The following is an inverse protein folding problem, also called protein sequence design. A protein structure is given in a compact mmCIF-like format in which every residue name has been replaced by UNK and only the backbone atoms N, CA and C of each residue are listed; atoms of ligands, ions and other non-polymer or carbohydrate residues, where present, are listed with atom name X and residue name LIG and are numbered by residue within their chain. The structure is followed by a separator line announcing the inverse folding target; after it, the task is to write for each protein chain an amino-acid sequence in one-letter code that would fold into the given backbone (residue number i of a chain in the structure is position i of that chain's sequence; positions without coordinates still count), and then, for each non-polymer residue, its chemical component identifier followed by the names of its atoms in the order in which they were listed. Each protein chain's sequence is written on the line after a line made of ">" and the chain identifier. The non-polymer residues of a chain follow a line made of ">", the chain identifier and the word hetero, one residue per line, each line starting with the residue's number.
data_IF_790156614674
#
_entry.id   IF_790156614674
#
_cell.length_a   1.000
_cell.length_b   1.000
_cell.length_c   1.000
_cell.angle_alpha   90.00
_cell.angle_beta   90.00
_cell.angle_gamma   90.00
#
_symmetry.space_group_name_H-M   'P 1'
#
loop_
_entity.id
_entity.type
_entity.pdbx_description
1 polymer ?
#
# COMPACT_ATOMS: atom_id res chain seq x y z
N UNK A 1 -26.89 42.21 29.53
CA UNK A 1 -27.48 43.74 29.24
C UNK A 1 -28.41 43.34 28.11
N UNK A 2 -29.70 43.17 28.17
CA UNK A 2 -30.94 42.81 27.30
C UNK A 2 -30.65 43.10 25.95
N UNK A 3 -31.83 41.87 25.64
CA UNK A 3 -33.22 41.99 25.23
C UNK A 3 -33.34 42.78 23.46
N UNK A 4 -33.78 41.38 22.91
CA UNK A 4 -34.85 41.12 22.22
C UNK A 4 -35.46 42.28 21.67
N UNK A 5 -36.23 40.91 20.61
CA UNK A 5 -38.03 41.43 20.24
C UNK A 5 -38.07 40.06 19.16
N UNK A 6 -39.18 39.77 19.34
CA UNK A 6 -39.96 39.06 18.56
C UNK A 6 -40.77 39.74 17.17
N UNK A 7 -40.93 39.49 16.38
CA UNK A 7 -42.72 39.42 15.51
C UNK A 7 -42.61 38.31 14.42
N UNK A 8 -43.99 37.99 15.18
CA UNK A 8 -44.69 36.85 14.42
C UNK A 8 -46.14 37.30 13.04
N UNK A 9 -45.74 36.38 12.30
CA UNK A 9 -47.52 36.44 11.57
C UNK A 9 -47.42 37.38 10.71
N UNK A 10 -48.50 36.07 9.20
CA UNK A 10 -49.64 36.44 8.59
C UNK A 10 -50.26 35.50 7.45
N UNK A 11 -50.50 34.19 8.34
CA UNK A 11 -51.75 33.88 7.08
C UNK A 11 -52.07 34.35 6.35
N UNK A 12 -52.48 34.08 5.10
CA UNK A 12 -53.69 34.17 4.21
C UNK A 12 -54.13 32.68 3.27
N UNK A 13 -55.06 32.13 3.54
CA UNK A 13 -55.17 31.41 2.66
C UNK A 13 -56.22 31.50 1.91
N UNK A 14 -56.74 31.33 0.16
CA UNK A 14 -58.04 30.83 -0.73
C UNK A 14 -57.78 30.09 -1.75
N UNK A 15 -58.07 29.37 -1.55
CA UNK A 15 -59.29 28.56 -2.00
C UNK A 15 -59.95 28.42 -3.11
N UNK A 16 -60.03 27.40 -4.17
CA UNK A 16 -61.18 26.83 -5.26
C UNK A 16 -60.61 26.25 -6.56
N UNK A 17 -61.50 25.31 -6.71
CA UNK A 17 -61.51 24.87 -8.33
C UNK A 17 -61.51 23.53 -8.39
N UNK A 18 -62.70 23.06 -8.18
CA UNK A 18 -63.18 21.49 -8.79
C UNK A 18 -63.33 21.32 -10.18
N UNK A 19 -63.50 19.95 -10.56
CA UNK A 19 -64.64 19.84 -11.75
C UNK A 19 -63.57 18.86 -11.87
N UNK A 20 -64.39 17.46 -11.98
CA UNK A 20 -64.65 16.41 -12.22
C UNK A 20 -64.87 16.08 -13.51
N UNK A 21 -64.26 14.86 -14.48
CA UNK A 21 -65.04 14.14 -15.34
C UNK A 21 -64.08 12.39 -15.11
N UNK A 22 -65.48 11.69 -14.72
CA UNK A 22 -65.12 10.11 -15.09
C UNK A 22 -65.69 9.33 -15.93
N UNK A 23 -64.72 8.56 -16.27
CA UNK A 23 -64.96 6.89 -17.21
C UNK A 23 -64.63 5.86 -16.73
N UNK A 24 -65.18 4.87 -16.68
CA UNK A 24 -64.97 3.42 -16.01
C UNK A 24 -64.50 2.74 -17.57
N UNK A 25 -63.89 1.80 -16.69
CA UNK A 25 -63.53 0.20 -17.23
C UNK A 25 -62.28 0.19 -17.67
N UNK A 26 -61.78 -1.11 -17.47
CA UNK A 26 -61.82 -2.33 -17.29
C UNK A 26 -61.16 -2.62 -16.28
N UNK A 27 -60.67 -4.12 -15.48
CA UNK A 27 -59.86 -4.93 -15.02
C UNK A 27 -59.01 -5.64 -15.98
N UNK A 28 -57.93 -5.94 -15.94
CA UNK A 28 -56.81 -7.05 -15.65
C UNK A 28 -55.98 -6.98 -14.96
N UNK A 29 -56.00 -8.06 -13.89
CA UNK A 29 -54.54 -8.49 -13.35
C UNK A 29 -53.45 -8.84 -14.44
N UNK A 30 -52.80 -8.55 -14.56
CA UNK A 30 -51.62 -9.34 -14.40
C UNK A 30 -50.30 -9.17 -13.39
N UNK A 31 -49.79 -10.10 -12.36
CA UNK A 31 -49.26 -10.10 -11.85
C UNK A 31 -47.71 -10.10 -12.61
N UNK A 32 -47.29 -8.61 -12.60
CA UNK A 32 -45.57 -9.06 -13.48
C UNK A 32 -44.74 -8.94 -12.19
N UNK A 33 -44.52 -10.76 -12.47
CA UNK A 33 -43.39 -11.00 -11.73
C UNK A 33 -42.10 -10.09 -12.43
N UNK A 34 -41.93 -9.25 -11.45
CA UNK A 34 -40.13 -7.93 -11.25
C UNK A 34 -38.90 -9.32 -11.86
N UNK A 35 -38.56 -9.65 -12.65
CA UNK A 35 -37.03 -9.93 -13.28
C UNK A 35 -36.29 -8.85 -12.98
N UNK A 36 -35.67 -8.73 -11.39
CA UNK A 36 -34.70 -7.49 -11.82
C UNK A 36 -33.54 -7.93 -12.96
N UNK A 37 -34.01 -7.07 -13.85
CA UNK A 37 -32.97 -6.77 -15.00
C UNK A 37 -31.72 -6.31 -14.43
N UNK A 38 -30.76 -6.35 -14.10
CA UNK A 38 -29.75 -5.23 -13.50
C UNK A 38 -29.59 -4.52 -15.43
N UNK A 39 -29.73 -3.09 -14.58
CA UNK A 39 -29.43 -2.42 -15.65
C UNK A 39 -28.18 -1.95 -16.53
N UNK A 40 -27.92 -2.01 -17.94
CA UNK A 40 -27.03 -2.08 -18.54
C UNK A 40 -26.48 -0.54 -18.25
N UNK A 41 -25.01 -0.92 -17.30
CA UNK A 41 -24.02 0.24 -16.96
C UNK A 41 -23.31 0.96 -18.28
N UNK A 42 -23.40 -0.01 -19.67
CA UNK A 42 -23.09 0.47 -20.75
C UNK A 42 -22.97 2.23 -21.06
N UNK A 43 -21.83 2.90 -20.56
CA UNK A 43 -21.69 4.15 -21.30
C UNK A 43 -21.55 4.97 -19.93
N UNK A 44 -22.26 4.61 -18.88
CA UNK A 44 -21.78 5.39 -17.84
C UNK A 44 -20.59 5.64 -17.69
N UNK A 45 -20.24 7.08 -16.80
CA UNK A 45 -18.67 6.95 -16.08
C UNK A 45 -18.57 7.37 -15.30
N UNK A 46 -16.83 6.59 -14.56
CA UNK A 46 -16.54 5.99 -13.21
C UNK A 46 -15.55 7.04 -13.30
N UNK A 47 -15.28 7.76 -11.93
CA UNK A 47 -14.09 8.73 -11.81
C UNK A 47 -13.50 7.63 -10.75
N UNK A 48 -12.08 8.05 -10.89
CA UNK A 48 -10.88 7.17 -10.23
C UNK A 48 -9.87 8.07 -9.65
N UNK A 49 -10.17 8.54 -8.67
CA UNK A 49 -8.83 8.69 -7.62
C UNK A 49 -7.53 8.03 -7.58
N UNK A 50 -6.49 8.39 -8.34
CA UNK A 50 -5.27 7.56 -8.03
C UNK A 50 -4.05 8.40 -7.32
N UNK A 51 -3.07 7.26 -6.38
CA UNK A 51 -1.91 8.18 -5.82
C UNK A 51 -0.52 7.64 -6.42
N UNK A 52 -1.21 6.53 -7.92
CA UNK A 52 0.18 6.27 -8.98
C UNK A 52 0.59 7.48 -9.83
N UNK A 53 1.67 8.31 -9.23
CA UNK A 53 1.85 9.59 -9.54
C UNK A 53 3.44 9.32 -10.34
N UNK A 54 4.02 8.24 -9.97
CA UNK A 54 5.77 7.34 -10.48
C UNK A 54 5.17 7.81 -12.38
N UNK A 55 6.38 7.58 -13.08
CA UNK A 55 5.66 7.86 -14.47
C UNK A 55 5.13 6.21 -14.68
N UNK A 56 6.24 5.34 -14.30
CA UNK A 56 5.79 3.98 -14.67
C UNK A 56 4.54 3.02 -13.90
N UNK A 57 4.30 3.59 -12.77
CA UNK A 57 2.59 2.92 -11.81
C UNK A 57 1.55 3.77 -12.69
N UNK A 58 2.00 5.36 -13.32
CA UNK A 58 0.93 6.06 -14.01
C UNK A 58 0.38 5.14 -15.18
N UNK A 59 1.69 4.98 -15.72
CA UNK A 59 1.27 4.46 -17.31
C UNK A 59 0.49 3.02 -17.12
N UNK A 60 0.99 1.93 -16.39
CA UNK A 60 0.18 0.73 -16.01
C UNK A 60 -0.45 1.24 -15.70
N UNK A 61 -0.85 1.71 -15.10
CA UNK A 61 -2.70 1.90 -14.13
C UNK A 61 -3.44 2.70 -15.54
N UNK A 62 -2.97 3.67 -16.58
CA UNK A 62 -3.52 4.18 -17.59
C UNK A 62 -4.13 2.74 -18.33
N UNK A 63 -2.96 1.47 -18.83
CA UNK A 63 -3.36 0.65 -19.38
C UNK A 63 -4.16 -0.34 -19.12
N UNK A 64 -4.52 -0.36 -17.48
CA UNK A 64 -5.41 -1.45 -16.96
C UNK A 64 -6.50 -0.49 -16.59
N UNK A 65 -7.10 1.04 -16.34
CA UNK A 65 -7.94 1.46 -17.03
C UNK A 65 -8.76 1.41 -18.33
N UNK A 66 -7.97 1.65 -19.32
CA UNK A 66 -8.36 1.91 -20.62
C UNK A 66 -8.60 0.27 -20.88
N UNK A 67 -8.42 -1.15 -20.41
CA UNK A 67 -8.72 -2.17 -20.50
C UNK A 67 -9.69 -2.48 -19.73
N UNK A 68 -10.45 -1.78 -18.44
CA UNK A 68 -11.48 -2.14 -17.59
C UNK A 68 -12.77 -1.48 -18.49
N UNK A 69 -12.12 -0.27 -19.09
CA UNK A 69 -13.34 0.83 -20.06
C UNK A 69 -13.55 -0.23 -21.49
N UNK A 70 -12.51 -0.76 -21.63
CA UNK A 70 -13.23 -1.49 -22.89
C UNK A 70 -14.22 -3.06 -22.67
N UNK A 71 -13.56 -3.63 -21.76
CA UNK A 71 -14.58 -4.78 -21.33
C UNK A 71 -15.70 -4.24 -20.99
N UNK A 72 -15.47 -3.54 -19.93
CA UNK A 72 -17.22 -2.78 -19.25
C UNK A 72 -17.84 -2.14 -19.88
N UNK A 73 -17.47 -1.64 -20.89
CA UNK A 73 -18.00 -0.36 -21.89
C UNK A 73 -18.73 0.92 -21.15
N UNK A 74 -18.03 0.82 -19.66
CA UNK A 74 -17.85 1.96 -18.88
C UNK A 74 -17.11 3.22 -19.12
N UNK A 75 -17.01 4.26 -18.96
CA UNK A 75 -15.78 5.42 -19.40
C UNK A 75 -14.96 5.85 -17.63
N UNK A 76 -13.91 5.37 -17.44
CA UNK A 76 -13.04 5.80 -16.59
C UNK A 76 -12.07 6.68 -16.87
N UNK A 77 -12.77 7.99 -15.92
CA UNK A 77 -11.77 9.21 -15.95
C UNK A 77 -10.61 9.58 -14.96
N UNK A 78 -9.40 9.35 -14.76
CA UNK A 78 -8.21 8.95 -13.94
C UNK A 78 -7.96 10.77 -13.02
N UNK A 79 -8.00 11.02 -12.06
CA UNK A 79 -7.68 12.14 -11.37
C UNK A 79 -6.85 11.41 -10.64
N UNK A 80 -5.23 11.82 -11.25
CA UNK A 80 -4.25 11.18 -10.38
C UNK A 80 -3.46 12.84 -8.99
N UNK A 81 -3.02 12.31 -8.12
CA UNK A 81 -2.96 13.15 -7.17
C UNK A 81 -0.87 12.89 -7.11
N UNK A 82 -0.07 13.99 -6.90
CA UNK A 82 1.05 13.22 -6.08
C UNK A 82 1.38 11.98 -5.11
N UNK A 83 1.50 10.78 -4.67
CA UNK A 83 2.11 9.45 -4.03
C UNK A 83 1.42 10.23 -2.53
N UNK A 84 2.25 10.71 -2.34
CA UNK A 84 2.23 11.03 -0.55
C UNK A 84 1.47 12.29 0.02
N UNK A 85 0.95 13.23 -1.02
CA UNK A 85 -0.13 14.16 -0.73
C UNK A 85 -1.22 13.52 -1.01
N UNK A 86 -1.88 12.93 -1.35
CA UNK A 86 -2.71 11.76 -1.79
C UNK A 86 -3.35 11.10 0.07
N UNK A 87 -2.08 10.30 0.33
CA UNK A 87 -1.95 9.91 1.42
C UNK A 87 -2.16 10.23 2.12
N UNK A 88 -1.04 11.95 2.59
CA UNK A 88 -1.26 12.76 3.66
C UNK A 88 -2.75 13.07 3.73
N UNK A 89 -3.62 13.36 2.76
CA UNK A 89 -5.09 14.36 2.52
C UNK A 89 -5.76 13.23 2.08
N UNK A 90 -6.23 12.09 2.62
CA UNK A 90 -6.98 10.94 2.38
C UNK A 90 -8.38 11.30 3.11
N UNK A 91 -8.02 11.31 4.48
CA UNK A 91 -9.41 11.25 5.30
C UNK A 91 -10.09 12.44 4.83
N UNK A 92 -9.50 13.58 4.53
CA UNK A 92 -10.33 14.99 4.09
C UNK A 92 -10.79 14.73 2.45
N UNK A 93 -10.28 13.63 1.89
CA UNK A 93 -10.33 13.67 0.52
C UNK A 93 -11.76 12.75 1.14
N UNK A 94 -12.23 11.89 1.61
CA UNK A 94 -12.73 11.00 1.51
C UNK A 94 -13.94 11.57 2.31
N UNK A 95 -13.73 12.33 3.02
CA UNK A 95 -14.92 13.17 3.86
C UNK A 95 -15.54 14.25 2.91
N UNK A 96 -14.75 14.56 1.76
CA UNK A 96 -15.65 16.01 0.88
C UNK A 96 -16.65 15.27 -0.13
N UNK A 97 -15.15 15.16 -1.52
CA UNK A 97 -16.20 14.85 -2.80
C UNK A 97 -15.22 13.80 -3.35
N UNK A 98 -14.68 12.82 -3.17
CA UNK A 98 -13.76 11.92 -3.27
C UNK A 98 -14.65 10.99 -4.73
N UNK A 99 -13.83 10.59 -5.54
CA UNK A 99 -13.86 10.12 -6.83
C UNK A 99 -15.22 8.90 -6.50
N UNK A 100 -15.18 8.12 -7.29
CA UNK A 100 -15.52 6.80 -7.21
C UNK A 100 -14.89 5.78 -6.68
N UNK A 101 -13.97 5.29 -7.51
CA UNK A 101 -13.55 4.81 -6.78
C UNK A 101 -11.82 5.61 -6.55
N UNK A 102 -11.04 4.71 -5.43
CA UNK A 102 -9.83 5.57 -5.68
C UNK A 102 -8.39 3.78 -5.19
N UNK A 103 -7.39 4.38 -5.72
CA UNK A 103 -6.47 3.33 -5.29
C UNK A 103 -6.49 3.44 -3.80
N UNK A 104 -6.14 2.34 -3.25
CA UNK A 104 -5.38 2.35 -1.57
C UNK A 104 -4.70 0.85 -1.34
N UNK A 105 -4.24 0.47 -0.06
CA UNK A 105 -3.43 -0.32 0.66
C UNK A 105 -4.22 -1.24 1.34
N UNK A 106 -4.15 -2.73 1.19
CA UNK A 106 -4.46 -3.71 2.03
C UNK A 106 -3.77 -3.02 3.34
N UNK A 107 -4.56 -4.13 4.29
CA UNK A 107 -4.05 -4.41 5.84
C UNK A 107 -5.12 -3.02 6.95
N UNK A 108 -4.38 -2.80 7.79
CA UNK A 108 -5.24 -1.79 8.78
C UNK A 108 -5.42 -0.89 8.13
N UNK A 109 -4.77 -0.12 7.44
CA UNK A 109 -5.11 1.14 6.88
C UNK A 109 -6.45 0.88 5.88
N UNK A 110 -6.80 -0.30 5.18
CA UNK A 110 -8.15 -0.09 4.54
C UNK A 110 -9.02 -0.29 5.55
N UNK A 111 -8.87 -1.37 6.26
CA UNK A 111 -9.65 -1.44 7.67
C UNK A 111 -10.29 -0.22 8.40
N UNK A 112 -9.05 0.71 8.97
CA UNK A 112 -9.32 1.68 9.27
C UNK A 112 -10.56 3.19 8.77
N UNK A 113 -10.39 2.92 7.52
CA UNK A 113 -11.40 4.46 6.54
C UNK A 113 -12.50 2.94 6.52
N UNK A 114 -12.52 1.75 6.20
CA UNK A 114 -13.97 1.15 6.31
C UNK A 114 -14.60 1.19 7.45
N UNK A 115 -13.91 1.30 8.70
CA UNK A 115 -14.99 1.14 9.92
C UNK A 115 -15.15 2.68 10.38
N UNK A 116 -14.74 3.49 9.48
CA UNK A 116 -15.34 4.96 9.63
C UNK A 116 -16.29 4.67 8.64
N UNK A 117 -16.75 4.39 7.69
CA UNK A 117 -18.08 3.96 6.81
C UNK A 117 -17.49 5.19 5.60
N UNK A 118 -16.24 5.16 5.26
CA UNK A 118 -16.08 6.10 4.15
C UNK A 118 -15.83 5.32 2.75
N UNK A 119 -15.72 3.88 3.08
CA UNK A 119 -15.84 3.42 1.70
C UNK A 119 -17.25 2.05 1.98
N UNK A 120 -17.29 1.83 0.52
CA UNK A 120 -18.34 0.83 0.54
C UNK A 120 -18.19 -0.71 0.21
N UNK A 121 -18.58 -1.62 1.01
CA UNK A 121 -18.49 -3.31 0.64
C UNK A 121 -18.46 -3.89 -0.11
N UNK A 122 -17.65 -4.85 -0.43
CA UNK A 122 -17.49 -5.12 -1.90
C UNK A 122 -17.88 -6.65 -2.19
N UNK A 123 -18.87 -6.82 -1.03
CA UNK A 123 -19.08 -8.32 -0.79
C UNK A 123 -19.83 -9.14 -2.70
N UNK A 124 -20.34 -8.56 -2.93
CA UNK A 124 -21.08 -8.60 -4.61
C UNK A 124 -20.47 -8.63 -5.32
N UNK A 125 -19.42 -7.91 -5.83
CA UNK A 125 -18.07 -8.09 -6.40
C UNK A 125 -17.28 -9.78 -5.60
N UNK A 126 -17.03 -9.57 -4.87
CA UNK A 126 -15.95 -10.69 -4.19
C UNK A 126 -16.73 -11.88 -4.64
N UNK A 127 -18.06 -12.18 -4.71
CA UNK A 127 -19.14 -13.91 -5.08
C UNK A 127 -18.31 -14.08 -6.78
N UNK A 128 -18.27 -12.59 -7.21
CA UNK A 128 -18.02 -13.26 -8.50
C UNK A 128 -16.13 -13.03 -9.18
N UNK A 129 -15.51 -12.37 -8.09
CA UNK A 129 -13.93 -12.10 -8.26
C UNK A 129 -13.24 -13.28 -7.27
N UNK A 130 -13.87 -13.94 -6.60
CA UNK A 130 -13.09 -14.45 -4.96
C UNK A 130 -12.64 -15.98 -5.51
N UNK A 131 -13.06 -16.44 -6.74
CA UNK A 131 -12.69 -17.48 -7.36
C UNK A 131 -10.95 -17.11 -8.03
N UNK A 132 -10.58 -15.81 -8.13
CA UNK A 132 -9.34 -15.65 -8.25
C UNK A 132 -8.21 -15.46 -7.63
N UNK A 133 -8.36 -15.24 -6.00
CA UNK A 133 -7.72 -14.93 -5.45
C UNK A 133 -7.43 -16.19 -4.40
N UNK A 134 -6.51 -16.02 -3.83
CA UNK A 134 -6.10 -17.08 -2.47
C UNK A 134 -7.07 -16.53 -1.07
N UNK A 135 -6.71 -17.18 0.13
CA UNK A 135 -7.18 -16.87 1.04
C UNK A 135 -6.35 -16.07 1.68
N UNK A 136 -5.04 -15.76 1.32
CA UNK A 136 -4.30 -14.55 1.88
C UNK A 136 -4.50 -13.37 1.56
N UNK A 137 -5.18 -13.18 0.25
CA UNK A 137 -5.51 -11.71 -0.63
C UNK A 137 -7.24 -11.16 -0.15
N UNK A 138 -7.98 -12.71 0.28
CA UNK A 138 -9.29 -12.26 0.64
C UNK A 138 -8.97 -11.93 2.07
N UNK A 139 -8.37 -12.31 2.84
CA UNK A 139 -8.33 -11.90 4.21
C UNK A 139 -7.72 -10.39 4.41
N UNK A 140 -6.65 -9.78 3.27
CA UNK A 140 -6.04 -8.68 3.33
C UNK A 140 -6.86 -7.46 2.67
N UNK A 141 -7.84 -7.94 1.90
CA UNK A 141 -9.20 -6.93 1.35
C UNK A 141 -10.54 -7.16 2.88
N UNK A 142 -10.49 -7.75 3.90
CA UNK A 142 -11.74 -7.77 4.49
C UNK A 142 -11.53 -7.26 5.86
N UNK A 143 -12.73 -6.21 6.21
CA UNK A 143 -13.09 -5.27 6.88
C UNK A 143 -12.93 -5.79 8.32
N UNK A 144 -12.90 -5.02 9.63
CA UNK A 144 -13.00 -5.27 10.37
C UNK A 144 -14.25 -5.96 11.19
N UNK A 145 -15.16 -5.81 10.44
CA UNK A 145 -16.45 -6.15 10.54
C UNK A 145 -16.75 -7.36 9.84
N UNK A 146 -15.87 -8.13 9.12
CA UNK A 146 -15.96 -9.27 7.90
C UNK A 146 -16.02 -9.11 6.95
N UNK A 147 -16.61 -7.55 6.23
CA UNK A 147 -16.80 -7.47 4.60
C UNK A 147 -15.76 -7.31 3.93
N UNK A 148 -15.68 -7.71 2.93
CA UNK A 148 -14.66 -6.94 1.95
C UNK A 148 -14.72 -5.60 1.28
N UNK A 149 -13.55 -5.07 0.87
CA UNK A 149 -13.51 -3.57 1.03
C UNK A 149 -12.27 -3.12 0.02
N UNK A 150 -11.41 -4.10 -0.06
CA UNK A 150 -10.69 -3.99 -1.69
C UNK A 150 -10.58 -5.21 -2.15
N UNK A 151 -10.25 -5.01 -3.94
CA UNK A 151 -9.93 -5.13 -4.63
C UNK A 151 -8.39 -5.28 -4.99
N UNK A 152 -8.00 -6.30 -4.41
CA UNK A 152 -6.43 -6.52 -4.85
C UNK A 152 -5.41 -6.61 -6.43
N UNK A 153 -4.34 -5.87 -6.23
CA UNK A 153 -3.75 -5.85 -7.68
C UNK A 153 -2.38 -6.71 -7.83
N UNK A 154 -2.00 -6.16 -6.92
CA UNK A 154 -0.38 -6.50 -6.81
C UNK A 154 0.50 -6.38 -5.09
N UNK A 155 1.08 -7.21 -4.86
CA UNK A 155 2.31 -7.53 -4.06
C UNK A 155 3.86 -6.88 -4.36
N UNK A 156 4.58 -6.76 -3.71
CA UNK A 156 6.16 -6.31 -3.98
C UNK A 156 6.88 -6.66 -2.28
N UNK A 157 7.74 -7.37 -2.80
CA UNK A 157 8.59 -7.60 -1.54
C UNK A 157 9.48 -6.48 -1.73
N UNK A 158 9.85 -6.09 0.09
CA UNK A 158 10.88 -5.63 0.37
C UNK A 158 12.35 -6.50 0.31
N UNK A 159 13.22 -5.78 -0.56
CA UNK A 159 14.56 -6.54 -0.46
C UNK A 159 15.67 -5.76 -0.30
N UNK A 160 17.13 -6.81 -0.15
CA UNK A 160 18.23 -5.73 -0.86
C UNK A 160 18.59 -5.92 -1.96
N UNK A 161 18.73 -4.83 -2.75
CA UNK A 161 18.95 -4.86 -4.05
C UNK A 161 20.63 -4.31 -4.15
N UNK A 162 21.01 -5.46 -5.42
CA UNK A 162 22.78 -4.83 -5.71
C UNK A 162 22.73 -5.06 -7.08
N UNK A 163 23.60 -4.41 -7.68
CA UNK A 163 24.52 -5.39 -9.35
C UNK A 163 25.01 -6.16 -9.11
N UNK A 164 24.65 -7.09 -10.25
CA UNK A 164 25.25 -8.54 -9.73
C UNK A 164 26.92 -8.10 -10.59
N UNK A 165 27.00 -7.33 -11.26
CA UNK A 165 28.62 -6.56 -12.35
C UNK A 165 29.71 -5.95 -11.37
N UNK A 166 29.20 -5.08 -10.01
CA UNK A 166 29.72 -4.94 -9.38
C UNK A 166 30.28 -5.57 -8.41
N UNK A 167 29.27 -6.66 -7.62
CA UNK A 167 29.33 -7.85 -6.77
C UNK A 167 30.48 -9.01 -7.52
N UNK A 168 30.22 -9.44 -8.74
CA UNK A 168 31.54 -10.01 -9.49
C UNK A 168 33.07 -9.22 -9.70
N UNK A 169 32.58 -8.28 -10.29
CA UNK A 169 34.04 -7.32 -10.19
C UNK A 169 34.76 -6.89 -8.87
N UNK A 170 34.17 -6.98 -7.44
CA UNK A 170 34.86 -6.48 -6.52
C UNK A 170 34.91 -7.95 -5.52
N UNK A 171 34.32 -9.16 -6.11
CA UNK A 171 34.55 -10.44 -6.03
C UNK A 171 33.58 -10.45 -4.00
N UNK A 172 32.43 -9.39 -4.31
CA UNK A 172 31.36 -9.92 -3.07
C UNK A 172 30.55 -10.79 -3.18
N UNK A 173 30.34 -11.82 -2.13
CA UNK A 173 29.50 -12.48 -2.16
C UNK A 173 28.28 -11.67 -0.95
N UNK A 174 26.82 -12.75 -1.86
CA UNK A 174 25.61 -12.29 -1.08
C UNK A 174 25.84 -12.89 0.50
N UNK A 175 25.62 -12.21 1.34
CA UNK A 175 25.70 -12.30 2.93
C UNK A 175 23.84 -13.09 3.12
N UNK A 176 24.19 -14.03 3.69
CA UNK A 176 23.31 -14.61 4.10
C UNK A 176 22.74 -14.54 6.18
N UNK A 177 23.71 -13.78 6.81
CA UNK A 177 23.24 -13.72 8.21
C UNK A 177 23.62 -12.19 8.25
N UNK A 178 22.89 -11.72 9.69
CA UNK A 178 23.42 -10.33 9.64
C UNK A 178 25.22 -9.60 9.83
N UNK A 179 25.75 -10.84 10.55
CA UNK A 179 27.33 -10.66 10.61
C UNK A 179 28.17 -10.45 9.03
N UNK A 180 27.86 -11.39 8.20
CA UNK A 180 28.13 -10.88 6.89
C UNK A 180 27.62 -9.83 6.52
N UNK A 181 26.67 -9.66 6.50
CA UNK A 181 25.59 -8.42 6.31
C UNK A 181 26.44 -7.35 6.52
N UNK A 182 27.00 -6.91 7.79
CA UNK A 182 27.61 -5.86 8.53
C UNK A 182 29.25 -5.77 7.79
N UNK A 183 30.00 -7.01 7.55
CA UNK A 183 31.29 -7.10 7.30
C UNK A 183 31.83 -7.17 5.74
N UNK A 184 30.47 -7.34 4.96
CA UNK A 184 30.08 -7.00 3.61
C UNK A 184 30.32 -5.06 3.59
N UNK A 185 29.08 -4.58 3.94
CA UNK A 185 29.35 -3.30 4.64
C UNK A 185 30.72 -2.39 5.11
N UNK A 186 30.44 -3.01 5.84
CA UNK A 186 32.38 -2.77 6.12
C UNK A 186 33.31 -2.64 4.92
N UNK A 187 33.40 -3.61 3.86
CA UNK A 187 34.39 -4.10 2.94
C UNK A 187 34.02 -2.98 1.88
N UNK A 188 32.60 -2.81 1.62
CA UNK A 188 32.00 -1.84 0.65
C UNK A 188 32.80 -0.35 1.07
N UNK A 189 32.89 0.04 2.28
CA UNK A 189 33.23 1.27 2.65
C UNK A 189 35.27 1.34 2.71
N UNK A 190 35.57 0.13 2.85
CA UNK A 190 37.10 0.46 2.55
C UNK A 190 37.21 0.26 1.10
N UNK A 191 36.43 -0.48 -0.02
CA UNK A 191 36.15 -0.62 -1.25
C UNK A 191 35.80 1.20 -2.00
N UNK A 192 36.02 2.02 -0.81
CA UNK A 192 35.53 3.37 -1.51
C UNK A 192 33.72 3.63 -2.31
N UNK A 193 33.13 2.40 -1.85
CA UNK A 193 31.24 2.42 -2.23
C UNK A 193 30.68 3.33 -0.96
N UNK A 194 29.28 3.91 -1.46
CA UNK A 194 28.36 3.79 -0.30
C UNK A 194 28.04 2.61 0.12
N UNK A 195 27.78 2.21 1.05
CA UNK A 195 27.68 0.48 1.36
C UNK A 195 25.96 0.31 0.88
N UNK A 196 25.36 1.04 1.58
CA UNK A 196 24.09 1.01 1.34
C UNK A 196 22.91 2.93 1.25
N UNK A 197 22.95 2.79 0.05
CA UNK A 197 22.01 3.28 -0.37
C UNK A 197 20.74 3.65 0.39
N UNK A 198 20.50 4.76 0.52
CA UNK A 198 19.77 5.12 1.86
C UNK A 198 18.53 6.61 2.27
N UNK A 199 17.70 6.78 1.79
CA UNK A 199 16.80 8.15 2.11
C UNK A 199 15.51 7.54 2.42
N UNK A 200 15.36 8.88 3.29
CA UNK A 200 14.23 8.62 3.92
C UNK A 200 13.22 10.39 4.31
N UNK A 201 13.97 11.05 3.04
CA UNK A 201 12.36 13.06 3.12
C UNK A 201 11.66 12.25 3.21
N UNK A 202 10.90 11.32 2.78
CA UNK A 202 8.88 11.08 3.10
C UNK A 202 8.55 10.67 4.15
N UNK A 203 9.79 9.88 5.00
CA UNK A 203 9.48 9.20 6.53
C UNK A 203 9.59 8.08 6.26
N UNK A 204 8.31 7.77 5.48
CA UNK A 204 8.31 5.92 5.38
C UNK A 204 9.24 5.28 4.94
N UNK A 205 10.07 5.77 3.79
CA UNK A 205 11.12 4.69 3.34
C UNK A 205 12.11 4.05 4.77
N UNK A 206 12.38 4.27 5.90
CA UNK A 206 12.96 3.81 7.13
C UNK A 206 12.15 3.06 7.63
N UNK A 207 10.67 3.26 7.82
CA UNK A 207 9.69 2.41 8.32
C UNK A 207 10.16 0.64 8.09
N UNK A 208 9.94 0.58 6.72
CA UNK A 208 10.72 -0.84 6.42
C UNK A 208 11.54 -1.76 7.21
N UNK A 209 12.95 -0.58 6.81
CA UNK A 209 13.88 -1.31 7.50
C UNK A 209 13.92 -1.35 9.27
N UNK A 210 12.63 -0.46 9.73
CA UNK A 210 12.32 -0.83 11.14
C UNK A 210 11.58 -2.37 11.15
N UNK A 211 10.97 -2.64 10.24
CA UNK A 211 9.61 -3.91 10.39
C UNK A 211 10.62 -5.01 9.97
N UNK A 212 11.53 -4.91 8.95
CA UNK A 212 12.44 -6.03 9.05
C UNK A 212 13.28 -6.87 9.52
N UNK A 213 13.77 -5.24 10.87
CA UNK A 213 14.68 -5.54 11.79
C UNK A 213 13.85 -6.43 12.89
N UNK A 214 12.61 -5.61 12.79
CA UNK A 214 12.10 -6.20 14.32
C UNK A 214 11.08 -7.82 13.88
N UNK A 215 11.19 -8.16 12.71
CA UNK A 215 10.64 -9.55 12.00
C UNK A 215 11.75 -9.99 12.22
N UNK A 216 12.80 -9.96 11.97
CA UNK A 216 13.99 -10.54 11.78
C UNK A 216 14.47 -11.33 13.22
N UNK A 217 14.65 -10.11 14.29
CA UNK A 217 15.08 -10.18 15.89
C UNK A 217 13.81 -10.70 16.90
N UNK A 218 12.37 -10.68 16.31
CA UNK A 218 11.79 -10.97 17.67
C UNK A 218 10.56 -11.43 16.74
N UNK A 219 10.26 -11.72 15.69
CA UNK A 219 9.39 -12.50 15.11
C UNK A 219 8.20 -11.88 14.41
N UNK A 220 7.51 -12.50 13.52
CA UNK A 220 6.18 -11.67 13.23
C UNK A 220 5.00 -11.42 14.01
N UNK A 221 5.09 -12.40 14.62
CA UNK A 221 3.84 -12.28 15.96
C UNK A 221 4.24 -11.25 16.41
N UNK A 222 5.04 -11.25 17.15
CA UNK A 222 5.59 -9.77 18.09
C UNK A 222 5.81 -8.53 17.00
N UNK A 223 6.40 -8.62 15.79
CA UNK A 223 5.82 -7.44 15.39
C UNK A 223 4.14 -6.98 15.24
N UNK A 224 3.02 -7.83 14.54
CA UNK A 224 2.14 -7.52 14.73
C UNK A 224 0.87 -6.81 15.97
N UNK A 225 1.43 -7.65 17.16
CA UNK A 225 1.87 -6.99 18.52
C UNK A 225 2.22 -5.65 18.45
N UNK A 226 3.14 -5.78 18.16
CA UNK A 226 3.79 -4.02 18.50
C UNK A 226 3.24 -2.95 17.53
N UNK A 227 2.45 -3.81 16.20
CA UNK A 227 1.59 -2.27 15.58
C UNK A 227 0.38 -2.65 15.81
N UNK A 228 0.15 -3.37 16.67
CA UNK A 228 -1.81 -2.76 17.61
C UNK A 228 -1.45 -2.79 19.02
N UNK A 229 -0.20 -2.31 19.46
CA UNK A 229 -0.25 -1.90 20.99
C UNK A 229 -0.56 -2.67 22.11
N UNK A 230 -0.30 -4.38 21.29
CA UNK A 230 -0.50 -5.38 22.78
C UNK A 230 0.79 -5.53 23.15
N UNK A 231 2.20 -4.93 22.47
CA UNK A 231 3.50 -5.05 23.34
C UNK A 231 3.85 -3.30 23.36
N UNK A 232 4.46 -3.47 24.24
CA UNK A 232 4.56 -1.70 24.17
C UNK A 232 5.79 -0.94 23.76
N UNK A 233 5.85 -0.13 23.03
CA UNK A 233 6.97 0.60 22.74
C UNK A 233 8.57 0.77 23.54
N UNK A 234 7.88 0.44 24.44
CA UNK A 234 9.39 0.48 25.84
C UNK A 234 9.58 -1.01 26.05
N UNK A 235 9.17 -2.13 25.24
CA UNK A 235 9.78 -3.55 25.35
C UNK A 235 11.47 -3.05 24.74
N UNK A 236 12.07 -4.30 25.73
CA UNK A 236 13.22 -4.23 25.36
C UNK A 236 13.74 -5.23 23.95
N UNK A 237 12.82 -5.91 23.29
CA UNK A 237 12.35 -5.96 22.01
C UNK A 237 12.83 -5.00 21.12
N UNK A 238 12.32 -4.00 21.12
CA UNK A 238 11.89 -2.89 20.40
C UNK A 238 13.61 -2.04 20.19
N UNK A 239 14.05 -1.95 21.59
CA UNK A 239 15.28 -1.30 21.78
C UNK A 239 16.38 -2.16 21.27
N UNK A 240 16.24 -3.17 21.07
CA UNK A 240 17.46 -4.42 20.59
C UNK A 240 17.02 -4.04 18.88
N UNK A 241 16.21 -3.66 18.30
CA UNK A 241 15.64 -3.07 16.97
C UNK A 241 16.70 -2.20 16.33
N UNK A 242 16.82 -1.06 17.22
CA UNK A 242 17.40 0.46 17.24
C UNK A 242 18.70 0.00 17.60
N UNK A 243 19.06 -0.99 18.34
CA UNK A 243 20.55 -1.09 18.76
C UNK A 243 20.92 -1.98 17.36
N UNK A 244 20.60 -2.75 16.74
CA UNK A 244 20.84 -3.74 15.25
C UNK A 244 21.26 -2.48 14.58
N UNK A 245 20.06 -1.31 14.13
CA UNK A 245 20.15 -0.65 13.24
C UNK A 245 20.99 0.43 13.42
N UNK A 246 21.38 0.67 14.27
CA UNK A 246 22.60 1.46 14.61
C UNK A 246 23.67 0.84 14.42
N UNK A 247 24.36 -0.14 14.28
CA UNK A 247 25.27 -0.68 14.04
C UNK A 247 25.34 -0.27 12.66
N UNK A 248 24.17 -0.51 11.87
CA UNK A 248 24.47 0.06 10.24
C UNK A 248 24.24 0.98 9.89
N UNK A 249 24.17 2.22 10.55
CA UNK A 249 23.81 3.64 10.00
C UNK A 249 24.92 3.94 9.62
N UNK A 250 26.13 3.77 10.31
CA UNK A 250 27.40 4.33 9.50
C UNK A 250 28.32 3.82 8.43
N UNK A 251 27.29 2.53 7.67
CA UNK A 251 27.51 2.37 6.32
C UNK A 251 26.02 2.30 5.48
N UNK A 252 25.21 3.77 5.87
CA UNK A 252 24.32 4.45 5.09
C UNK A 252 25.07 5.10 4.10
N UNK A 253 24.04 5.76 3.16
CA UNK A 253 24.61 7.02 2.28
C UNK A 253 23.89 7.76 3.55
N UNK A 254 24.76 9.23 3.69
CA UNK A 254 24.57 9.95 4.47
C UNK A 254 23.49 10.77 4.56
N UNK A 255 22.62 12.05 4.80
CA UNK A 255 21.84 12.77 4.76
C UNK A 255 20.79 11.85 4.34
N UNK A 256 20.11 11.58 5.23
CA UNK A 256 18.77 10.32 4.35
C UNK A 256 17.62 11.04 4.95
N UNK A 257 17.34 11.52 6.00
CA UNK A 257 16.56 12.77 6.15
C UNK A 257 16.15 13.90 5.38
N UNK A 258 17.26 14.21 4.15
CA UNK A 258 17.02 15.39 2.87
C UNK A 258 17.06 14.82 2.29
N UNK A 259 17.36 13.18 1.29
CA UNK A 259 17.20 12.65 0.30
C UNK A 259 16.02 11.94 0.04
N UNK A 260 15.11 12.37 -1.18
CA UNK A 260 14.22 11.54 -1.67
C UNK A 260 14.23 10.00 -2.43
N UNK A 261 13.80 8.77 -1.71
CA UNK A 261 14.35 7.24 -2.53
C UNK A 261 14.81 7.25 -3.86
N UNK A 262 14.03 8.19 -4.93
CA UNK A 262 14.40 8.07 -6.08
C UNK A 262 15.76 8.33 -6.31
N UNK A 263 16.44 9.40 -5.44
CA UNK A 263 17.96 9.83 -5.75
C UNK A 263 18.96 8.67 -4.85
N UNK A 264 18.73 7.85 -3.68
CA UNK A 264 19.19 6.88 -3.57
C UNK A 264 18.56 5.66 -4.61
N UNK A 265 18.02 5.20 -5.36
CA UNK A 265 18.01 4.27 -6.30
C UNK A 265 18.72 4.48 -7.30
N UNK A 266 18.96 5.41 -7.52
CA UNK A 266 19.83 6.30 -8.97
C UNK A 266 21.27 6.60 -8.22
N UNK A 267 21.68 6.12 -7.08
CA UNK A 267 23.21 5.53 -6.67
C UNK A 267 23.28 4.68 -6.84
N UNK A 268 22.34 3.70 -6.45
CA UNK A 268 22.59 2.26 -6.75
C UNK A 268 22.85 2.06 -8.66
N UNK A 269 21.74 2.40 -8.84
CA UNK A 269 21.90 2.44 -10.75
C UNK A 269 23.23 3.16 -10.94
N UNK A 270 24.20 4.19 -10.69
CA UNK A 270 24.95 4.68 -11.23
C UNK A 270 26.03 3.72 -10.63
N UNK A 271 25.84 2.96 -9.50
CA UNK A 271 26.89 1.75 -8.97
C UNK A 271 28.03 2.60 -7.53
N UNK A 272 27.40 3.62 -7.73
CA UNK A 272 28.26 4.18 -6.39
C UNK A 272 27.53 3.63 -5.28
N UNK A 273 26.34 3.06 -5.58
CA UNK A 273 25.86 2.55 -3.42
C UNK A 273 26.45 1.24 -4.07
N UNK A 274 26.78 0.03 -3.37
CA UNK A 274 27.00 -1.31 -3.22
C UNK A 274 25.21 -2.45 -2.87
N UNK A 275 24.39 -1.50 -2.08
CA UNK A 275 22.85 -2.30 -1.62
C UNK A 275 22.38 -1.27 -1.82
N UNK A 276 20.84 -1.59 -1.64
CA UNK A 276 19.61 -0.66 -1.38
C UNK A 276 18.76 -1.36 -0.99
N UNK A 277 18.15 -1.39 0.69
CA UNK A 277 16.89 -2.46 0.87
C UNK A 277 15.75 -1.49 0.61
N UNK A 278 15.08 -1.84 -0.18
CA UNK A 278 13.86 -1.14 -0.34
C UNK A 278 12.70 -2.32 -0.72
N UNK A 279 11.59 -1.81 -1.08
CA UNK A 279 10.29 -2.73 -2.68
C UNK A 279 10.44 -2.76 -4.01
N UNK A 280 10.49 -3.36 -4.83
CA UNK A 280 10.76 -3.86 -5.85
C UNK A 280 10.30 -2.65 -7.01
N UNK A 281 8.83 -2.12 -6.86
CA UNK A 281 8.59 -1.06 -7.45
C UNK A 281 8.77 -0.48 -6.87
N UNK A 282 10.21 0.32 -5.99
CA UNK A 282 10.77 1.56 -5.94
C UNK A 282 12.30 1.75 -6.94
N UNK A 283 12.69 0.64 -6.57
CA UNK A 283 13.92 0.08 -6.97
C UNK A 283 14.11 -0.17 -8.86
N UNK A 284 13.61 -1.31 -8.96
CA UNK A 284 13.31 -1.71 -10.25
C UNK A 284 12.73 -0.49 -11.28
N UNK A 285 11.74 0.43 -10.75
CA UNK A 285 11.04 1.01 -11.71
C UNK A 285 12.06 2.29 -12.00
N UNK A 286 13.34 2.78 -11.45
CA UNK A 286 14.58 3.47 -11.83
C UNK A 286 15.32 3.18 -12.62
N UNK A 287 15.06 1.93 -12.94
CA UNK A 287 16.39 1.15 -13.92
C UNK A 287 15.61 0.74 -15.28
N UNK A 288 14.89 1.47 -15.29
CA UNK A 288 13.53 1.30 -16.79
C UNK A 288 13.95 1.84 -17.73
N UNK A 289 14.82 3.30 -17.74
CA UNK A 289 15.41 3.52 -18.36
C UNK A 289 16.32 3.17 -19.46
N UNK A 290 17.44 2.12 -19.09
CA UNK A 290 18.40 1.44 -19.39
C UNK A 290 17.84 0.01 -18.96
N UNK A 291 17.59 -0.90 -20.10
CA UNK A 291 17.39 -2.18 -20.02
C UNK A 291 18.91 -2.98 -19.42
N UNK A 292 20.10 -3.07 -19.86
CA UNK A 292 20.90 -3.20 -19.69
C UNK A 292 21.41 -3.35 -18.07
N UNK A 293 20.91 -2.08 -17.49
CA UNK A 293 20.90 -1.92 -16.26
C UNK A 293 19.84 -2.85 -15.42
N UNK A 294 18.51 -3.27 -15.57
CA UNK A 294 17.71 -3.69 -15.39
C UNK A 294 17.89 -4.85 -15.38
N UNK A 295 19.02 -5.37 -16.09
CA UNK A 295 19.53 -6.72 -16.28
C UNK A 295 20.65 -7.03 -15.65
N UNK A 296 21.33 -6.11 -15.33
CA UNK A 296 22.27 -6.39 -13.85
C UNK A 296 21.88 -6.06 -12.60
N UNK A 297 20.60 -5.43 -12.43
CA UNK A 297 19.66 -5.61 -11.19
C UNK A 297 19.55 -7.48 -10.33
N UNK A 298 20.03 -7.77 -9.14
CA UNK A 298 19.44 -8.44 -8.59
C UNK A 298 19.20 -7.99 -6.97
N UNK A 299 18.43 -8.93 -6.33
CA UNK A 299 18.38 -8.90 -4.90
C UNK A 299 18.54 -10.14 -4.57
N UNK A 300 18.40 -10.36 -3.16
CA UNK A 300 18.52 -10.87 -1.90
C UNK A 300 17.56 -10.64 -0.63
N UNK A 301 17.18 -11.59 -0.20
CA UNK A 301 16.18 -11.19 0.86
C UNK A 301 16.80 -10.73 2.32
N UNK A 302 16.71 -10.09 3.36
CA UNK A 302 17.26 -8.98 4.38
C UNK A 302 17.98 -10.37 4.98
N UNK A 303 18.83 -10.30 5.36
CA UNK A 303 19.77 -11.32 6.21
C UNK A 303 18.91 -12.10 7.09
N UNK A 304 19.48 -13.42 7.41
CA UNK A 304 19.28 -13.78 9.39
C UNK A 304 20.10 -13.22 10.39
N UNK A 305 18.94 -12.16 10.67
CA UNK A 305 19.31 -11.89 12.87
C UNK A 305 19.38 -12.66 13.95
N UNK A 306 18.12 -13.43 13.83
CA UNK A 306 17.86 -14.30 15.03
C UNK A 306 17.96 -15.84 14.09
N UNK A 307 17.98 -16.74 14.32
CA UNK A 307 18.01 -17.72 13.87
C UNK A 307 16.87 -18.73 13.50
N UNK A 308 16.40 -18.56 15.07
CA UNK A 308 14.81 -18.76 15.68
C UNK A 308 13.64 -18.39 14.35
N UNK A 309 13.99 -17.17 13.59
CA UNK A 309 13.34 -17.07 12.88
C UNK A 309 13.75 -16.83 11.19
N UNK A 310 14.72 -16.82 10.84
CA UNK A 310 15.26 -17.11 9.48
C UNK A 310 15.18 -16.10 8.70
N UNK A 311 14.60 -16.81 7.68
CA UNK A 311 14.25 -15.18 6.54
C UNK A 311 12.66 -16.01 6.69
N UNK A 312 11.78 -16.21 7.30
CA UNK A 312 10.34 -16.73 7.19
C UNK A 312 9.53 -15.77 7.33
N UNK A 313 9.79 -14.56 6.91
CA UNK A 313 8.77 -13.19 7.16
C UNK A 313 9.67 -12.30 5.96
N UNK A 314 8.35 -11.43 5.39
CA UNK A 314 9.33 -10.43 4.66
C UNK A 314 8.20 -9.16 4.98
N UNK A 315 8.11 -8.12 4.48
CA UNK A 315 7.64 -6.93 3.77
C UNK A 315 6.78 -7.45 2.29
N UNK A 316 6.04 -7.70 2.35
CA UNK A 316 5.28 -7.53 0.70
C UNK A 316 3.45 -6.95 0.98
N UNK A 317 3.85 -5.85 0.90
CA UNK A 317 2.64 -4.95 0.59
C UNK A 317 1.70 -5.30 -0.48
N UNK A 318 0.21 -4.92 -0.27
CA UNK A 318 -0.77 -5.21 -1.51
C UNK A 318 -0.69 -4.09 -1.50
N UNK A 319 -1.07 -3.33 -2.55
CA UNK A 319 -1.80 -2.23 -3.03
C UNK A 319 -2.91 -3.01 -4.07
N UNK A 320 -4.25 -2.07 -3.98
CA UNK A 320 -5.31 -2.30 -5.12
C UNK A 320 -6.64 -1.05 -4.50
N UNK A 321 -7.75 -1.45 -4.86
CA UNK A 321 -8.67 -0.84 -5.22
C UNK A 321 -10.28 -0.34 -4.10
N UNK A 322 -10.72 1.16 -3.77
CA UNK A 322 -11.68 0.79 -3.07
C UNK A 322 -12.88 1.60 -3.40
N UNK A 323 -13.54 1.20 -3.49
CA UNK A 323 -15.77 1.99 -3.79
C UNK A 323 -15.50 3.23 -2.87
N UNK A 324 -15.48 4.25 -2.69
CA UNK A 324 -16.20 5.42 -1.94
C UNK A 324 -17.36 5.61 -2.00
N UNK A 325 -17.69 5.68 -0.14
CA UNK A 325 -19.00 5.73 0.28
C UNK A 325 -19.59 6.97 -0.57
N UNK A 326 -19.09 7.53 -1.23
CA UNK A 326 -19.84 8.74 -1.69
C UNK A 326 -19.81 8.19 -3.11
N UNK A 327 -19.39 7.33 -3.98
CA UNK A 327 -19.31 7.13 -5.68
C UNK A 327 -20.99 7.50 -5.78
N UNK A 328 -21.40 8.17 -6.93
CA UNK A 328 -21.67 8.64 -7.34
C UNK A 328 -22.71 7.41 -8.77
N UNK A 329 -21.96 6.73 -9.19
CA UNK A 329 -22.57 5.66 -10.11
C UNK A 329 -21.84 4.04 -9.32
N UNK A 330 -22.42 3.78 -8.66
CA UNK A 330 -21.77 2.62 -7.62
C UNK A 330 -22.05 1.22 -8.59
N UNK A 331 -22.83 1.10 -9.39
CA UNK A 331 -23.24 -0.23 -10.49
C UNK A 331 -22.25 -0.25 -11.31
N UNK A 332 -21.51 1.19 -12.19
CA UNK A 332 -20.37 1.14 -12.82
C UNK A 332 -19.29 0.85 -12.43
N UNK A 333 -19.01 1.52 -10.79
CA UNK A 333 -17.63 1.55 -10.30
C UNK A 333 -17.59 -0.22 -10.24
N UNK A 334 -18.34 -1.11 -9.75
CA UNK A 334 -18.32 -2.36 -9.49
C UNK A 334 -17.75 -3.02 -10.63
N UNK A 335 -18.60 -2.78 -11.75
CA UNK A 335 -18.30 -2.95 -13.00
C UNK A 335 -16.79 -3.55 -13.31
N UNK A 336 -16.29 -2.19 -13.05
CA UNK A 336 -14.77 -1.33 -12.95
C UNK A 336 -14.06 -2.69 -12.26
N UNK A 337 -14.55 -2.54 -11.04
CA UNK A 337 -13.58 -3.80 -9.90
C UNK A 337 -13.32 -5.13 -10.40
N UNK A 338 -14.48 -5.48 -10.71
CA UNK A 338 -15.27 -6.67 -11.07
C UNK A 338 -14.20 -7.43 -12.46
N UNK A 339 -13.61 -6.48 -13.22
CA UNK A 339 -12.83 -6.46 -14.10
C UNK A 339 -11.50 -6.55 -13.61
N UNK A 340 -11.32 -5.56 -12.75
CA UNK A 340 -9.73 -5.48 -12.43
C UNK A 340 -9.55 -6.84 -11.43
N UNK A 341 -10.50 -7.30 -11.07
CA UNK A 341 -10.31 -8.20 -10.20
C UNK A 341 -10.38 -9.82 -11.15
N UNK A 342 -9.87 -9.93 -12.07
CA UNK A 342 -9.70 -10.96 -13.07
C UNK A 342 -7.86 -11.13 -13.31
N UNK A 343 -7.11 -12.08 -13.42
CA UNK A 343 -5.75 -12.25 -14.00
C UNK A 343 -5.70 -11.73 -15.37
N UNK A 344 -6.44 -11.67 -16.40
CA UNK A 344 -6.69 -10.67 -17.60
C UNK A 344 -6.44 -9.12 -17.28
N UNK A 345 -6.73 -8.76 -16.29
CA UNK A 345 -6.44 -7.44 -16.01
C UNK A 345 -5.33 -6.97 -15.05
N UNK A 346 -4.80 -7.80 -14.48
CA UNK A 346 -3.47 -7.80 -13.66
C UNK A 346 -2.37 -7.88 -14.58
N UNK A 347 -2.58 -9.18 -15.74
CA UNK A 347 -1.43 -9.10 -16.43
C UNK A 347 -1.65 -8.02 -17.47
N UNK A 348 -2.58 -7.33 -17.48
CA UNK A 348 -2.35 -5.90 -18.54
C UNK A 348 -1.94 -5.30 -17.84
N UNK A 349 -2.21 -4.72 -16.74
CA UNK A 349 -1.30 -4.22 -15.68
C UNK A 349 -0.02 -4.56 -15.50
N UNK A 350 0.52 -5.41 -15.30
CA UNK A 350 1.88 -6.13 -15.40
C UNK A 350 2.97 -6.16 -16.65
N UNK A 351 2.01 -6.14 -17.85
CA UNK A 351 2.94 -5.79 -19.07
C UNK A 351 3.67 -4.67 -19.14
N UNK A 352 3.54 -3.50 -18.20
CA UNK A 352 4.13 -2.44 -17.81
C UNK A 352 4.42 -2.03 -16.92
N UNK A 353 4.15 -2.83 -16.02
CA UNK A 353 4.63 -2.64 -14.58
C UNK A 353 5.77 -4.24 -14.17
N UNK A 354 6.91 -3.70 -14.83
CA UNK A 354 7.65 -4.90 -14.64
C UNK A 354 8.54 -5.47 -13.57
N UNK A 355 8.16 -4.98 -12.31
CA UNK A 355 8.69 -5.11 -10.93
C UNK A 355 7.31 -5.76 -9.72
N UNK A 356 6.14 -5.66 -9.86
CA UNK A 356 5.55 -6.11 -9.19
C UNK A 356 5.09 -7.67 -9.56
N UNK A 357 4.28 -8.33 -9.25
CA UNK A 357 3.86 -9.49 -8.75
C UNK A 357 2.33 -9.61 -8.68
N UNK A 358 1.80 -10.30 -9.21
CA UNK A 358 -0.01 -10.59 -9.79
C UNK A 358 -0.54 -11.42 -8.58
N UNK A 359 -1.89 -10.82 -7.64
CA UNK A 359 -2.45 -12.09 -6.43
C UNK A 359 -3.35 -13.12 -7.33
N UNK A 360 -3.52 -13.06 -8.58
CA UNK A 360 -4.39 -13.78 -9.22
C UNK A 360 -4.05 -15.47 -9.47
N UNK A 361 -4.97 -16.27 -8.71
CA UNK A 361 -4.45 -17.61 -8.73
C UNK A 361 -4.31 -18.07 -10.76
N UNK A 362 -3.26 -18.82 -10.78
CA UNK A 362 -2.76 -19.03 -12.13
C UNK A 362 -2.34 -18.40 -12.77
N UNK A 363 -2.53 -16.97 -12.64
CA UNK A 363 -1.85 -16.16 -13.37
C UNK A 363 -1.03 -16.25 -14.23
N UNK A 364 -0.80 -16.00 -15.70
CA UNK A 364 0.01 -16.37 -16.68
C UNK A 364 0.71 -15.09 -17.13
N UNK A 365 1.50 -14.35 -16.22
CA UNK A 365 2.41 -13.19 -17.53
C UNK A 365 3.51 -14.04 -17.86
N UNK A 366 3.69 -13.68 -19.48
CA UNK A 366 4.40 -14.86 -20.11
C UNK A 366 5.66 -13.78 -20.18
N UNK A 367 5.68 -12.47 -19.60
CA UNK A 367 6.78 -11.42 -19.61
C UNK A 367 7.64 -11.37 -18.67
N UNK A 368 7.23 -12.11 -17.06
CA UNK A 368 7.57 -12.07 -16.08
C UNK A 368 9.20 -12.18 -16.09
N UNK A 369 9.95 -11.08 -15.42
CA UNK A 369 11.49 -11.10 -15.82
C UNK A 369 11.84 -11.80 -14.86
N UNK A 370 13.51 -11.64 -14.83
CA UNK A 370 14.34 -12.55 -13.46
C UNK A 370 14.48 -11.82 -12.04
N UNK A 371 13.82 -10.75 -11.87
CA UNK A 371 13.17 -10.07 -10.88
C UNK A 371 11.86 -10.63 -10.07
N UNK A 372 10.58 -10.20 -10.80
CA UNK A 372 9.08 -10.83 -11.00
C UNK A 372 9.44 -12.34 -10.22
N UNK A 373 10.19 -13.19 -11.27
CA UNK A 373 10.17 -14.55 -11.23
C UNK A 373 10.71 -14.69 -9.61
N UNK A 374 12.19 -14.47 -9.33
CA UNK A 374 12.53 -14.53 -8.30
C UNK A 374 11.33 -13.95 -6.80
N UNK A 375 10.83 -12.85 -7.28
CA UNK A 375 9.99 -12.21 -6.30
C UNK A 375 8.93 -13.18 -5.72
N UNK A 376 8.28 -13.51 -6.68
CA UNK A 376 7.05 -14.73 -6.27
C UNK A 376 8.08 -16.17 -6.11
N UNK A 377 8.94 -16.44 -6.12
CA UNK A 377 9.92 -17.55 -5.44
C UNK A 377 9.86 -17.13 -3.89
N UNK A 378 10.38 -16.48 -3.72
CA UNK A 378 10.81 -15.51 -2.33
C UNK A 378 9.23 -15.42 -1.57
N UNK A 379 8.49 -14.92 -1.87
CA UNK A 379 7.51 -14.48 -1.65
C UNK A 379 6.42 -15.85 -0.51
N UNK A 380 6.39 -17.19 -2.04
CA UNK A 380 6.64 -18.14 -1.90
C UNK A 380 6.69 -19.20 -0.52
N UNK A 381 7.82 -18.45 0.27
CA UNK A 381 9.04 -19.33 0.93
C UNK A 381 8.51 -18.48 2.07
N UNK A 382 8.16 -17.64 2.01
CA UNK A 382 7.65 -16.82 3.57
C UNK A 382 6.50 -18.23 4.71
N UNK A 383 6.33 -17.87 5.59
CA UNK A 383 5.24 -18.49 6.10
C UNK A 383 4.55 -17.55 6.39
N UNK A 384 4.45 -15.86 6.58
CA UNK A 384 3.47 -14.79 6.63
C UNK A 384 4.43 -13.61 6.14
N UNK A 385 3.67 -12.45 5.27
CA UNK A 385 4.06 -11.46 5.42
C UNK A 385 3.46 -10.03 5.47
N UNK A 386 3.96 -9.36 5.82
CA UNK A 386 3.43 -8.25 6.80
C UNK A 386 2.98 -6.96 5.44
N UNK A 387 1.98 -5.86 5.67
CA UNK A 387 1.75 -5.08 5.00
C UNK A 387 2.61 -3.65 4.77
N UNK A 388 3.27 -3.42 5.57
CA UNK A 388 4.33 -2.56 5.96
C UNK A 388 3.76 -1.97 7.49
N UNK A 389 4.56 -1.27 8.29
CA UNK A 389 4.18 -0.69 9.53
C UNK A 389 2.62 0.74 8.87
N UNK A 390 3.35 1.39 8.10
CA UNK A 390 2.06 2.34 7.75
C UNK A 390 0.89 1.81 7.42
N UNK A 391 0.62 0.79 7.27
CA UNK A 391 -0.43 -0.04 6.74
C UNK A 391 -1.28 -0.95 7.65
N UNK A 392 0.00 -1.67 8.58
CA UNK A 392 -0.49 -2.53 9.30
C UNK A 392 -0.87 -1.57 11.46
N UNK A 393 -0.15 -0.64 11.71
CA UNK A 393 -0.30 0.08 12.20
C UNK A 393 -1.53 1.12 12.01
N UNK A 394 -1.90 1.69 12.98
CA UNK A 394 -2.77 3.48 13.20
C UNK A 394 -2.19 4.16 12.60
N UNK A 395 -2.68 4.64 11.95
CA UNK A 395 -2.39 6.06 10.93
C UNK A 395 -2.00 6.82 11.38
N UNK A 396 -2.18 7.17 13.13
CA UNK A 396 -1.84 8.32 13.67
C UNK A 396 -0.34 7.59 14.15
N UNK A 397 -0.57 6.54 14.20
CA UNK A 397 0.30 5.51 15.34
C UNK A 397 2.27 6.21 14.40
N UNK A 398 1.81 5.29 12.82
CA UNK A 398 2.81 5.30 11.89
C UNK A 398 3.26 6.81 11.47
N UNK A 399 2.33 8.01 11.68
CA UNK A 399 2.90 8.94 11.45
C UNK A 399 3.82 9.37 12.76
N UNK A 400 3.54 9.06 13.76
CA UNK A 400 4.26 9.51 15.15
C UNK A 400 5.62 9.01 15.15
N UNK A 401 5.87 7.19 14.37
CA UNK A 401 7.30 6.47 14.03
C UNK A 401 8.02 6.86 13.05
N UNK A 402 7.42 7.71 11.88
CA UNK A 402 8.02 8.10 11.11
C UNK A 402 9.07 9.48 11.61
N UNK A 403 8.05 10.87 12.78
CA UNK A 403 8.92 11.47 13.02
C UNK A 403 10.27 10.77 14.56
N UNK A 404 9.81 9.75 14.97
CA UNK A 404 10.95 9.28 15.96
C UNK A 404 11.78 8.33 15.28
N UNK A 405 11.53 7.75 13.48
CA UNK A 405 12.96 7.06 13.14
C UNK A 405 13.87 8.49 12.67
N UNK A 406 13.22 9.34 11.63
CA UNK A 406 13.81 10.19 11.84
C UNK A 406 14.85 10.99 12.91
N UNK A 407 14.71 11.12 14.22
CA UNK A 407 15.05 11.24 14.89
C UNK A 407 15.96 10.59 15.36
N UNK A 408 15.59 8.61 15.57
CA UNK A 408 16.63 8.04 15.76
C UNK A 408 18.07 8.02 14.62
N UNK A 409 17.77 7.90 13.38
CA UNK A 409 18.76 8.23 12.42
C UNK A 409 19.72 9.13 12.18
N UNK A 410 19.33 10.66 12.71
CA UNK A 410 20.19 11.69 13.61
C UNK A 410 20.55 11.41 14.48
N UNK A 411 20.44 10.82 15.51
CA UNK A 411 21.12 10.43 16.81
C UNK A 411 20.68 9.14 17.23
N UNK A 412 21.61 8.19 16.53
CA UNK A 412 20.83 6.54 17.36
C UNK A 412 22.25 6.21 18.60
N UNK A 413 22.16 7.12 19.10
CA UNK A 413 22.89 6.91 20.69
C UNK A 413 22.18 6.10 21.70
N UNK A 414 22.47 5.29 22.45
CA UNK A 414 21.49 4.46 23.60
C UNK A 414 20.50 5.64 24.66
N UNK A 415 20.74 6.44 24.85
CA UNK A 415 20.67 7.44 25.73
C UNK A 415 19.22 8.15 24.90
N UNK A 416 19.58 8.32 23.54
CA UNK A 416 18.06 8.90 22.68
C UNK A 416 17.51 7.42 22.51
N UNK A 417 17.75 6.14 21.79
CA UNK A 417 16.65 5.44 22.23
C UNK A 417 15.83 4.93 22.90
N UNK A 418 16.12 5.15 24.16
CA UNK A 418 15.32 5.31 25.44
C UNK A 418 14.11 6.11 25.09
N UNK A 419 14.49 7.57 24.99
CA UNK A 419 13.66 8.82 25.13
C UNK A 419 12.60 8.73 23.67
N UNK A 420 13.33 7.85 22.84
CA UNK A 420 12.25 7.66 21.41
C UNK A 420 11.65 6.48 21.89
N UNK A 421 11.79 5.40 22.07
CA UNK A 421 11.01 4.16 22.77
C UNK A 421 9.86 4.84 23.79
N UNK A 422 10.30 5.82 24.83
CA UNK A 422 9.09 6.54 25.66
C UNK A 422 8.25 7.63 25.02
N UNK A 423 8.66 8.16 23.70
CA UNK A 423 7.63 9.36 22.90
C UNK A 423 6.81 8.27 22.24
N UNK A 424 7.40 7.00 21.92
CA UNK A 424 6.17 5.86 20.51
C UNK A 424 5.50 5.60 21.78
N UNK A 425 5.65 5.14 22.87
CA UNK A 425 4.74 4.56 24.09
C UNK A 425 4.04 5.32 24.67
N UNK A 426 3.92 6.65 24.72
CA UNK A 426 2.98 7.94 24.76
C UNK A 426 2.26 8.15 24.09
N UNK A 427 2.14 7.72 22.52
CA UNK A 427 1.64 8.17 21.25
C UNK A 427 0.71 6.94 21.27
N UNK A 428 1.57 5.53 21.51
CA UNK A 428 0.69 4.77 21.32
C UNK A 428 -0.44 4.69 22.39
N UNK A 429 -0.39 5.20 23.69
CA UNK A 429 -1.09 4.86 24.59
C UNK A 429 -2.13 5.74 24.24
N UNK A 430 -1.60 7.47 23.89
CA UNK A 430 -2.90 8.00 23.58
C UNK A 430 -4.08 7.73 21.60
N UNK A 431 -3.55 6.86 21.22
CA UNK A 431 -4.51 6.59 19.89
C UNK A 431 -5.19 5.22 20.54
N UNK A 432 -4.05 4.02 21.09
CA UNK A 432 -4.93 2.99 21.14
C UNK A 432 -5.88 2.81 22.15
N UNK A 433 -5.88 3.69 22.96
CA UNK A 433 -7.25 3.72 24.08
C UNK A 433 -8.39 4.25 23.75
N UNK A 434 -8.69 5.00 22.87
CA UNK A 434 -9.81 5.52 21.86
C UNK A 434 -10.31 4.87 21.70
#
# INVERSE_FOLDING_TARGET
>A
MLRGVAGAAGLAAVSGGLLTACSSSDSSDKKSGGSGGTASVAGSTVTFGSNYSDPAAKTAFAALTTAATTSSKVKVTVNTVDHNTFQDNITSYLQGTPDDLFTWFAGYRMQYFAAQGLAQPLDDVWEKIGGNFGPAAKQLSTGLDGHQYLVPLYNYPWVVFYNKSEFAKRHYTVPTTWDEYVTLAKKMKTDGLIPIAFADKDGWPALGTFDILNMRINGYDYHMKLMSHKIPWTDAGVATVFQHWAELLPYTQSGANGRIWQDAAKTLEAKQAGMMFQGTNQVAAQYVTDKANLDDLDFFTFPTVNPKWGQDYMDAPTDGFMLSKKAKNTDAAKAILEYIGTGPAEAEYLKTDQWDVGLANGLQVPTYNAIQKKSVAEIGKCKAVAQFMDRDADPAMAKAMISIIQKFIDDPSTGNIASLQKSAEQQAKAIYTS
#
